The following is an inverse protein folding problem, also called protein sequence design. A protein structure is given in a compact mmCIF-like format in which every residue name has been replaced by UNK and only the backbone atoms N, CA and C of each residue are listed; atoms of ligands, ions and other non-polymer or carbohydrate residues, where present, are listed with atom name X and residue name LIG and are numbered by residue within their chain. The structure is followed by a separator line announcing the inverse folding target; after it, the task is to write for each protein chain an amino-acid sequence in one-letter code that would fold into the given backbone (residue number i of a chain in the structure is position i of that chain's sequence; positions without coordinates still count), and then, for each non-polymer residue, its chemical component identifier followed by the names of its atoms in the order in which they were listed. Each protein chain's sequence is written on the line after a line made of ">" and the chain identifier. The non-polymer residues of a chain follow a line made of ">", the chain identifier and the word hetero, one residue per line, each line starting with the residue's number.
data_IF_197719813494
#
_entry.id   IF_197719813494
#
_cell.length_a   1.000
_cell.length_b   1.000
_cell.length_c   1.000
_cell.angle_alpha   90.00
_cell.angle_beta   90.00
_cell.angle_gamma   90.00
#
_symmetry.space_group_name_H-M   'P 1'
#
loop_
_entity.id
_entity.type
_entity.pdbx_description
1 polymer ?
#
# COMPACT_ATOMS: atom_id res chain seq x y z
N UNK A 1 0.79 -35.20 -17.48
CA UNK A 1 1.29 -33.44 -17.51
C UNK A 1 2.55 -33.40 -16.86
N UNK A 2 3.75 -34.11 -16.92
CA UNK A 2 4.98 -33.65 -16.34
C UNK A 2 5.49 -31.97 -16.28
N UNK A 3 5.01 -31.06 -15.61
CA UNK A 3 5.71 -30.09 -15.43
C UNK A 3 7.29 -29.78 -16.82
N UNK A 4 6.93 -29.15 -17.66
CA UNK A 4 8.20 -28.62 -18.20
C UNK A 4 9.44 -28.41 -17.31
N UNK A 5 10.42 -29.43 -17.12
CA UNK A 5 11.53 -28.76 -16.70
C UNK A 5 12.04 -27.90 -17.53
N UNK A 6 12.28 -26.48 -16.80
CA UNK A 6 13.39 -25.03 -17.60
C UNK A 6 14.81 -26.15 -17.92
N UNK A 7 14.90 -27.43 -18.20
CA UNK A 7 15.81 -28.22 -18.87
C UNK A 7 15.11 -28.39 -20.48
N UNK A 8 16.65 -28.94 -21.09
CA UNK A 8 16.78 -29.09 -22.57
C UNK A 8 16.85 -30.35 -22.34
N UNK A 9 16.30 -31.42 -22.07
CA UNK A 9 16.71 -32.94 -22.47
C UNK A 9 17.46 -33.85 -22.20
N UNK A 10 17.44 -35.00 -21.74
CA UNK A 10 18.07 -36.11 -21.01
C UNK A 10 19.02 -36.91 -21.80
N UNK A 11 20.31 -37.80 -21.30
CA UNK A 11 21.29 -38.68 -22.01
C UNK A 11 20.85 -39.74 -23.11
N UNK A 12 21.22 -39.95 -23.87
CA UNK A 12 20.97 -41.74 -24.90
C UNK A 12 22.49 -42.03 -24.60
N UNK A 13 22.36 -43.09 -25.17
CA UNK A 13 23.63 -44.13 -24.28
C UNK A 13 24.22 -43.67 -25.92
N UNK A 14 25.98 -43.97 -25.53
CA UNK A 14 26.84 -43.68 -26.39
C UNK A 14 27.00 -43.93 -27.81
N UNK A 15 26.02 -44.62 -28.08
CA UNK A 15 25.84 -45.26 -29.67
C UNK A 15 25.19 -44.33 -30.65
N UNK A 16 24.38 -43.07 -30.13
CA UNK A 16 23.88 -42.64 -31.37
C UNK A 16 24.70 -40.91 -31.66
N UNK A 17 26.40 -41.53 -31.15
CA UNK A 17 27.13 -40.34 -31.33
C UNK A 17 28.02 -40.51 -32.85
N UNK A 18 28.02 -42.11 -32.96
CA UNK A 18 28.76 -42.21 -34.15
C UNK A 18 27.88 -42.04 -35.58
N UNK A 19 26.67 -42.09 -35.76
CA UNK A 19 25.91 -41.55 -36.80
C UNK A 19 25.72 -40.77 -37.14
N UNK A 20 25.93 -39.39 -36.72
CA UNK A 20 26.02 -38.27 -37.42
C UNK A 20 24.92 -37.72 -38.15
N UNK A 21 23.76 -38.23 -37.23
CA UNK A 21 22.54 -38.03 -37.34
C UNK A 21 21.11 -36.89 -37.19
N UNK A 22 21.63 -36.59 -35.73
CA UNK A 22 20.79 -35.44 -35.00
C UNK A 22 21.13 -34.84 -34.63
N UNK A 23 20.81 -33.74 -34.09
CA UNK A 23 21.40 -32.17 -33.69
C UNK A 23 21.38 -32.29 -32.46
N UNK A 24 22.71 -31.85 -31.95
CA UNK A 24 22.94 -32.27 -30.41
C UNK A 24 22.06 -30.24 -29.50
N UNK A 25 21.45 -30.92 -28.36
CA UNK A 25 21.03 -29.54 -27.45
C UNK A 25 21.91 -30.05 -26.25
N UNK A 26 22.92 -28.77 -26.10
CA UNK A 26 23.34 -29.07 -25.00
C UNK A 26 23.06 -28.28 -23.46
N UNK A 27 22.23 -29.44 -22.70
CA UNK A 27 21.70 -28.37 -21.84
C UNK A 27 22.50 -28.16 -20.70
N UNK A 28 23.65 -26.54 -20.67
CA UNK A 28 23.50 -26.19 -20.02
C UNK A 28 22.96 -25.56 -18.79
N UNK A 29 22.94 -25.68 -18.00
CA UNK A 29 22.39 -24.85 -16.48
C UNK A 29 23.30 -23.56 -16.48
N UNK A 30 22.86 -22.42 -16.86
CA UNK A 30 23.95 -21.32 -16.60
C UNK A 30 23.85 -20.57 -15.49
N UNK A 31 23.25 -20.79 -14.93
CA UNK A 31 22.79 -20.46 -13.31
C UNK A 31 23.92 -21.61 -12.79
N UNK A 32 23.83 -22.89 -12.81
CA UNK A 32 24.80 -23.76 -12.34
C UNK A 32 25.81 -23.40 -12.77
N UNK A 33 26.17 -23.49 -14.16
CA UNK A 33 27.48 -23.54 -14.21
C UNK A 33 28.08 -21.90 -14.11
N UNK A 34 27.48 -21.00 -13.66
CA UNK A 34 28.44 -19.91 -13.21
C UNK A 34 28.12 -19.64 -11.63
N UNK A 35 27.35 -20.61 -11.22
CA UNK A 35 27.37 -20.68 -9.42
C UNK A 35 29.10 -21.83 -9.55
N UNK A 36 28.47 -22.72 -10.29
CA UNK A 36 30.24 -23.50 -10.06
C UNK A 36 31.18 -23.14 -10.32
N UNK A 37 31.58 -21.96 -11.45
CA UNK A 37 32.57 -21.01 -11.99
C UNK A 37 33.11 -19.97 -10.79
N UNK A 38 31.86 -19.63 -10.06
CA UNK A 38 32.13 -18.54 -9.07
C UNK A 38 32.53 -19.41 -8.00
N UNK A 39 32.03 -20.28 -7.75
CA UNK A 39 32.70 -21.28 -6.31
C UNK A 39 34.26 -21.25 -6.93
N UNK A 40 34.49 -22.15 -7.87
CA UNK A 40 35.47 -22.53 -8.19
C UNK A 40 36.95 -21.39 -8.03
N UNK A 41 36.64 -19.88 -8.51
CA UNK A 41 37.38 -19.06 -8.05
C UNK A 41 37.20 -18.34 -6.80
N UNK A 42 37.09 -19.06 -6.31
CA UNK A 42 36.85 -18.65 -4.69
C UNK A 42 36.02 -17.82 -4.09
N UNK A 43 34.76 -17.77 -5.22
CA UNK A 43 33.67 -16.71 -4.84
C UNK A 43 32.37 -17.18 -4.41
N UNK A 44 31.34 -16.91 -3.70
CA UNK A 44 30.33 -17.79 -3.04
C UNK A 44 28.95 -16.45 -3.99
N UNK A 45 28.32 -17.21 -4.59
CA UNK A 45 27.37 -16.72 -5.21
C UNK A 45 25.57 -16.48 -4.17
N UNK A 46 25.94 -16.61 -2.86
CA UNK A 46 25.12 -17.03 -2.12
C UNK A 46 25.13 -15.87 -1.39
N UNK A 47 23.77 -14.93 -1.19
CA UNK A 47 23.66 -14.01 -0.18
C UNK A 47 23.67 -14.67 1.15
N UNK A 48 24.44 -13.58 2.40
CA UNK A 48 24.94 -13.85 3.39
C UNK A 48 24.20 -12.95 4.09
N UNK A 49 23.95 -13.01 5.92
CA UNK A 49 23.36 -11.75 6.27
C UNK A 49 24.39 -11.99 7.29
N UNK A 50 25.36 -10.52 7.84
CA UNK A 50 25.70 -10.24 8.72
C UNK A 50 24.53 -9.59 10.24
N UNK A 51 24.73 -10.08 11.01
CA UNK A 51 24.16 -9.40 12.44
C UNK A 51 24.83 -8.36 13.45
N UNK A 52 24.15 -7.68 13.48
CA UNK A 52 24.83 -6.65 14.43
C UNK A 52 24.03 -6.30 15.66
N UNK A 53 24.63 -7.34 16.73
CA UNK A 53 23.40 -6.70 17.72
C UNK A 53 23.73 -5.07 18.71
N UNK A 54 22.97 -4.24 18.89
CA UNK A 54 22.81 -3.30 19.19
C UNK A 54 22.08 -3.11 20.60
N UNK A 55 21.90 -1.89 21.76
CA UNK A 55 21.21 -1.99 21.97
C UNK A 55 19.55 -1.45 21.82
N UNK A 56 18.53 -2.20 22.19
CA UNK A 56 17.07 -1.63 21.38
C UNK A 56 17.10 -2.45 20.24
N UNK A 57 17.87 -3.88 20.02
CA UNK A 57 17.68 -4.46 18.65
C UNK A 57 18.92 -5.04 17.75
N UNK A 58 18.63 -5.41 16.69
CA UNK A 58 19.36 -6.00 15.56
C UNK A 58 19.09 -5.35 14.28
N UNK A 59 20.40 -5.59 14.14
CA UNK A 59 20.73 -4.70 12.30
C UNK A 59 21.11 -6.07 11.21
N UNK A 60 20.04 -6.28 11.04
CA UNK A 60 20.57 -7.11 9.67
C UNK A 60 21.23 -6.72 8.23
N UNK A 61 22.76 -7.18 8.15
CA UNK A 61 23.34 -6.51 6.59
C UNK A 61 23.36 -7.77 5.65
N UNK A 62 22.27 -7.93 4.50
CA UNK A 62 22.50 -9.04 3.44
C UNK A 62 22.86 -8.20 2.62
N UNK A 63 23.98 -8.98 2.24
CA UNK A 63 25.20 -9.02 0.91
C UNK A 63 25.18 -10.36 -0.04
N UNK A 64 26.26 -10.29 -0.80
CA UNK A 64 26.86 -10.98 -1.69
C UNK A 64 28.24 -11.34 -1.69
N UNK A 65 28.73 -9.96 -0.96
CA UNK A 65 30.49 -9.34 -1.12
C UNK A 65 31.34 -10.07 0.27
N UNK A 66 31.97 -9.89 0.30
CA UNK A 66 33.11 -9.99 1.54
C UNK A 66 32.89 -8.58 2.56
N UNK A 67 32.53 -9.00 3.39
CA UNK A 67 32.18 -7.83 4.47
C UNK A 67 33.31 -8.13 5.67
N UNK A 68 33.92 -7.33 6.14
CA UNK A 68 34.64 -6.80 7.35
C UNK A 68 34.53 -5.62 8.15
N UNK A 69 34.96 -5.75 8.97
CA UNK A 69 35.15 -4.23 10.05
C UNK A 69 34.11 -3.97 10.39
N UNK A 70 33.04 -4.81 10.84
CA UNK A 70 31.60 -4.11 10.83
C UNK A 70 31.67 -4.14 12.49
N UNK A 71 31.00 -2.42 12.88
CA UNK A 71 30.77 -2.11 13.93
C UNK A 71 29.98 -0.91 13.99
N UNK A 72 29.51 -0.92 14.97
CA UNK A 72 28.33 -0.01 15.36
C UNK A 72 28.60 0.53 16.61
N UNK A 73 28.63 2.09 16.53
CA UNK A 73 29.24 3.27 17.60
C UNK A 73 27.44 3.50 17.85
N UNK A 74 27.26 2.69 19.15
CA UNK A 74 26.02 4.05 19.99
C UNK A 74 25.68 5.02 19.91
N UNK A 75 26.83 5.76 20.60
CA UNK A 75 26.33 7.29 21.05
C UNK A 75 26.22 8.05 19.76
N UNK A 76 27.29 8.07 18.74
CA UNK A 76 27.10 8.29 17.35
C UNK A 76 25.85 7.95 16.18
N UNK A 77 25.28 6.48 17.05
CA UNK A 77 24.23 6.04 15.63
C UNK A 77 25.05 5.73 14.42
N UNK A 78 26.31 5.57 14.62
CA UNK A 78 27.19 5.16 13.83
C UNK A 78 27.35 3.83 12.84
N UNK A 79 26.94 3.30 11.94
CA UNK A 79 27.40 1.60 11.28
C UNK A 79 28.37 2.12 10.78
N UNK A 80 29.52 1.29 10.41
CA UNK A 80 30.51 1.37 9.88
C UNK A 80 30.63 -0.05 9.45
N UNK A 81 31.34 -0.11 7.94
CA UNK A 81 31.99 -2.07 7.64
C UNK A 81 32.82 -1.79 6.04
N UNK A 82 33.42 -2.79 6.33
CA UNK A 82 33.96 -3.07 4.81
C UNK A 82 33.72 -3.72 3.91
N UNK A 83 33.72 -3.08 2.68
CA UNK A 83 32.68 -4.50 1.66
C UNK A 83 33.93 -4.98 0.23
N UNK A 84 34.13 -5.45 0.29
CA UNK A 84 35.00 -5.94 -1.08
C UNK A 84 34.34 -7.11 -2.03
N UNK A 85 33.82 -6.10 -3.10
CA UNK A 85 33.12 -6.94 -4.26
C UNK A 85 34.24 -6.67 -5.75
N UNK A 86 33.92 -7.59 -6.72
CA UNK A 86 34.70 -7.63 -8.11
C UNK A 86 34.52 -6.21 -8.57
N UNK A 87 35.94 -6.05 -9.21
CA UNK A 87 35.89 -4.77 -10.22
C UNK A 87 35.20 -4.75 -11.02
N UNK A 88 34.33 -3.21 -11.40
CA UNK A 88 33.79 -3.35 -12.41
C UNK A 88 32.47 -4.18 -11.92
N UNK A 89 32.02 -4.97 -11.06
CA UNK A 89 30.46 -5.79 -10.61
C UNK A 89 29.67 -4.38 -9.80
N UNK A 90 28.03 -4.71 -10.09
CA UNK A 90 27.47 -3.89 -9.36
C UNK A 90 27.31 -4.70 -7.71
N UNK A 91 27.32 -4.25 -6.58
CA UNK A 91 27.35 -4.35 -5.86
C UNK A 91 25.93 -3.97 -4.84
N UNK A 92 24.67 -4.63 -4.55
CA UNK A 92 23.70 -4.52 -3.62
C UNK A 92 23.74 -4.94 -2.19
N UNK A 93 23.84 -4.10 -1.26
CA UNK A 93 23.80 -4.27 0.07
C UNK A 93 22.73 -3.94 0.66
N UNK A 94 21.64 -4.64 1.45
CA UNK A 94 20.29 -4.46 2.22
C UNK A 94 20.35 -4.59 3.24
N UNK A 95 20.06 -3.47 4.17
CA UNK A 95 19.99 -3.38 5.71
C UNK A 95 18.74 -3.14 6.43
N UNK A 96 18.91 -4.23 6.45
CA UNK A 96 16.85 -4.32 7.55
C UNK A 96 16.90 -3.92 9.03
N UNK A 97 15.51 -3.59 9.30
CA UNK A 97 14.98 -3.38 10.72
C UNK A 97 15.88 -2.36 11.20
N UNK A 98 16.16 -0.62 10.41
CA UNK A 98 16.65 0.18 10.90
C UNK A 98 16.15 1.60 10.84
N UNK A 99 16.60 2.56 11.02
CA UNK A 99 15.52 4.07 10.60
C UNK A 99 16.38 4.55 9.44
N UNK A 100 16.06 5.37 8.78
CA UNK A 100 15.86 6.09 8.05
C UNK A 100 17.78 6.83 8.39
N UNK A 101 18.76 6.72 7.53
CA UNK A 101 19.87 6.89 7.78
C UNK A 101 19.86 8.69 7.15
N UNK A 102 20.73 9.55 8.15
CA UNK A 102 20.53 10.84 7.49
C UNK A 102 21.87 10.67 6.48
N UNK A 103 22.83 9.86 6.30
CA UNK A 103 23.90 9.88 5.39
C UNK A 103 24.21 8.96 5.35
N UNK A 104 24.83 8.08 4.35
CA UNK A 104 25.09 7.40 3.42
C UNK A 104 26.94 7.63 2.87
N UNK A 105 27.88 7.11 3.61
CA UNK A 105 29.74 7.21 2.64
C UNK A 105 29.90 6.52 2.33
N UNK A 106 30.67 6.55 1.20
CA UNK A 106 31.37 5.29 0.45
C UNK A 106 33.01 5.70 0.43
N UNK A 107 33.79 5.53 1.81
CA UNK A 107 35.30 5.80 1.20
C UNK A 107 35.52 7.43 1.44
N UNK A 108 34.59 7.86 2.21
CA UNK A 108 34.69 9.13 2.66
C UNK A 108 33.57 10.02 2.13
N UNK A 109 33.25 9.69 1.16
CA UNK A 109 32.64 10.78 -0.02
C UNK A 109 30.81 10.30 0.33
N UNK A 110 30.61 11.23 0.57
CA UNK A 110 28.63 10.79 0.00
C UNK A 110 28.09 9.91 -0.78
N UNK A 111 27.49 9.05 -0.44
CA UNK A 111 26.42 8.74 -1.51
C UNK A 111 25.20 9.48 -1.82
N UNK A 112 25.02 9.80 -2.95
CA UNK A 112 23.48 10.00 -3.45
C UNK A 112 22.66 9.31 -3.13
N UNK A 113 21.49 10.16 -2.88
CA UNK A 113 20.24 9.45 -2.48
C UNK A 113 19.05 9.55 -3.79
N UNK A 114 19.08 8.24 -4.23
CA UNK A 114 18.33 8.18 -5.01
C UNK A 114 17.08 7.50 -4.91
N UNK A 115 15.79 7.63 -5.85
CA UNK A 115 14.62 6.72 -5.85
C UNK A 115 15.04 5.15 -6.42
N UNK A 116 14.53 4.08 -5.49
CA UNK A 116 14.32 2.86 -5.84
C UNK A 116 14.47 2.51 -7.07
N UNK A 117 13.60 3.31 -8.14
CA UNK A 117 13.98 2.68 -9.65
C UNK A 117 15.16 3.17 -10.39
N UNK A 118 15.88 4.42 -10.06
CA UNK A 118 17.28 4.62 -10.35
C UNK A 118 18.78 3.61 -9.85
N UNK A 119 17.80 3.14 -8.81
CA UNK A 119 19.04 2.09 -8.01
C UNK A 119 19.48 1.01 -9.18
N UNK A 120 19.63 1.01 -10.73
CA UNK A 120 19.39 -0.20 -11.51
C UNK A 120 21.20 -0.45 -11.40
N UNK A 121 21.62 -1.28 -12.16
CA UNK A 121 22.99 -1.95 -12.39
C UNK A 121 24.20 -0.87 -12.41
N UNK A 122 23.98 0.17 -12.76
CA UNK A 122 25.81 1.03 -13.13
C UNK A 122 24.98 1.74 -11.86
N UNK A 123 24.21 2.40 -11.52
CA UNK A 123 23.99 3.54 -10.54
C UNK A 123 24.53 3.47 -9.07
N UNK A 124 25.81 3.65 -8.56
CA UNK A 124 26.11 4.50 -7.33
C UNK A 124 24.84 4.99 -6.49
N UNK A 125 24.87 4.87 -5.47
CA UNK A 125 23.84 5.51 -4.66
C UNK A 125 23.05 4.52 -3.28
N UNK A 126 22.51 5.41 -2.67
CA UNK A 126 21.33 4.59 -1.63
C UNK A 126 19.56 5.25 -2.07
N UNK A 127 19.22 4.35 -1.64
CA UNK A 127 17.64 4.82 -1.18
C UNK A 127 17.12 3.92 -0.16
N UNK A 128 15.77 4.39 0.63
CA UNK A 128 15.52 3.83 2.00
C UNK A 128 13.91 3.92 1.61
N UNK A 129 13.51 2.35 2.16
CA UNK A 129 11.41 2.02 2.16
C UNK A 129 11.46 2.33 3.95
N UNK A 130 10.40 3.28 3.91
CA UNK A 130 9.81 3.62 5.00
C UNK A 130 9.04 2.39 5.24
N UNK A 131 8.06 1.21 4.41
CA UNK A 131 7.61 0.57 4.23
C UNK A 131 8.45 -0.82 5.44
N UNK A 132 9.38 -0.71 4.69
CA UNK A 132 10.45 -2.52 4.91
C UNK A 132 11.42 -2.05 5.99
N UNK A 133 12.01 -0.93 6.29
CA UNK A 133 12.76 -0.28 7.31
C UNK A 133 13.93 -0.84 6.76
N UNK A 134 13.85 -0.25 5.34
CA UNK A 134 14.88 -0.79 4.75
C UNK A 134 15.69 0.06 4.39
N UNK A 135 17.23 -0.16 4.47
CA UNK A 135 18.62 1.20 3.65
C UNK A 135 18.96 -0.26 2.18
N UNK A 136 19.15 0.62 1.28
CA UNK A 136 19.69 -0.07 0.29
C UNK A 136 20.42 0.61 -0.29
N UNK A 137 21.60 0.05 -0.52
CA UNK A 137 23.07 0.42 -1.12
C UNK A 137 23.12 -0.19 -2.33
N UNK A 138 23.78 0.84 -3.13
CA UNK A 138 24.38 0.00 -4.38
C UNK A 138 25.90 1.19 -4.71
N UNK A 139 26.54 -0.16 -5.02
CA UNK A 139 27.99 0.76 -5.15
C UNK A 139 28.47 -0.24 -6.60
N UNK A 140 29.08 0.33 -7.17
CA UNK A 140 30.26 -0.41 -7.54
C UNK A 140 31.52 -0.92 -7.35
N UNK A 141 31.94 -2.42 -7.79
CA UNK A 141 32.75 -3.21 -6.86
C UNK A 141 34.25 -2.51 -7.44
N UNK A 142 35.19 -2.11 -6.69
CA UNK A 142 36.37 -2.14 -7.34
C UNK A 142 37.20 -2.68 -7.42
N UNK A 143 37.27 -4.02 -6.73
CA UNK A 143 37.84 -4.99 -6.54
C UNK A 143 39.49 -4.59 -5.07
N UNK A 144 38.83 -3.85 -4.72
CA UNK A 144 39.77 -3.51 -3.07
C UNK A 144 38.64 -3.63 -2.60
N UNK A 145 38.98 -3.53 -1.17
CA UNK A 145 38.26 -2.91 -0.33
C UNK A 145 37.70 -1.55 -0.27
N UNK A 146 36.28 -1.34 -0.07
CA UNK A 146 35.74 -0.23 0.06
C UNK A 146 34.85 0.24 1.18
N UNK A 147 35.10 1.00 2.15
CA UNK A 147 34.35 1.53 3.62
C UNK A 147 33.27 2.37 3.39
N UNK A 148 32.05 1.82 4.21
CA UNK A 148 30.89 2.41 4.22
C UNK A 148 30.52 2.79 5.30
N UNK A 149 30.02 3.88 5.86
CA UNK A 149 29.79 4.92 7.06
C UNK A 149 28.36 5.44 6.35
N UNK A 150 27.49 5.19 7.52
CA UNK A 150 26.02 5.23 7.54
C UNK A 150 25.93 5.98 9.40
N UNK A 151 25.77 7.72 8.78
CA UNK A 151 25.13 8.10 10.01
C UNK A 151 23.68 8.39 10.98
N UNK A 152 23.87 8.37 12.06
CA UNK A 152 22.07 8.51 12.39
C UNK A 152 21.28 7.26 11.72
N UNK A 153 21.66 6.18 12.28
CA UNK A 153 21.43 5.15 12.18
C UNK A 153 20.74 4.04 13.52
N UNK A 154 19.65 4.00 13.42
CA UNK A 154 19.08 2.94 14.64
C UNK A 154 18.22 2.02 14.62
N UNK A 155 18.71 1.02 15.51
CA UNK A 155 17.60 -0.22 15.51
C UNK A 155 16.43 0.22 15.01
N UNK A 156 15.72 -0.77 14.26
CA UNK A 156 13.81 -0.44 14.30
C UNK A 156 13.23 -1.89 14.83
N UNK A 157 12.57 -2.11 15.18
CA UNK A 157 11.69 -3.07 15.55
C UNK A 157 11.42 -3.64 13.87
N UNK A 158 11.63 -4.96 13.22
CA UNK A 158 10.61 -4.85 12.45
C UNK A 158 9.49 -4.84 12.61
N UNK A 159 9.20 -3.59 11.51
CA UNK A 159 7.86 -3.72 11.53
C UNK A 159 6.98 -4.73 11.28
N UNK A 160 5.72 -5.16 12.22
CA UNK A 160 5.19 -6.13 12.01
C UNK A 160 4.81 -5.66 10.91
N UNK A 161 4.76 -7.22 10.13
CA UNK A 161 4.68 -6.78 8.56
C UNK A 161 3.39 -6.28 8.54
N UNK A 162 2.66 -5.19 8.07
CA UNK A 162 1.88 -4.56 8.10
C UNK A 162 0.99 -5.50 8.00
N UNK A 163 -0.11 -5.47 8.65
CA UNK A 163 -1.20 -6.28 8.47
C UNK A 163 -1.82 -6.30 7.12
N UNK A 164 -1.54 -7.17 6.34
CA UNK A 164 -1.74 -6.74 4.55
C UNK A 164 -2.79 -7.16 4.57
N UNK A 165 -3.80 -6.42 5.16
CA UNK A 165 -5.41 -5.89 4.72
C UNK A 165 -5.55 -4.71 4.17
N UNK A 166 -4.46 -3.75 3.89
CA UNK A 166 -4.77 -2.65 3.43
C UNK A 166 -4.09 -2.62 1.63
N UNK A 167 -3.85 -1.94 0.62
CA UNK A 167 -2.93 -1.64 -0.82
C UNK A 167 -2.32 -0.77 0.23
N UNK A 168 -0.70 -0.91 -0.07
CA UNK A 168 0.40 -0.33 0.51
C UNK A 168 0.38 1.23 -0.51
N UNK A 169 0.41 2.41 0.38
CA UNK A 169 0.25 3.67 -0.20
C UNK A 169 -0.44 3.82 -1.69
N UNK A 170 -1.96 3.25 -1.11
CA UNK A 170 -2.68 3.76 -2.27
C UNK A 170 -3.52 5.31 -2.13
N UNK A 171 -2.68 5.97 -1.25
CA UNK A 171 -2.94 7.56 -1.46
C UNK A 171 -1.64 7.69 -2.01
N UNK A 172 -0.50 7.23 -2.40
CA UNK A 172 0.63 7.96 -3.02
C UNK A 172 1.11 8.84 -2.02
N UNK A 173 0.79 8.99 -0.82
CA UNK A 173 1.69 10.05 0.12
C UNK A 173 3.50 9.43 -0.02
N UNK A 174 3.57 8.47 -0.51
CA UNK A 174 4.79 8.15 -0.01
C UNK A 174 5.87 8.27 -1.46
N UNK A 175 4.87 8.78 -2.98
CA UNK A 175 5.56 8.18 -4.17
C UNK A 175 4.67 7.28 -4.58
N UNK A 176 6.03 6.52 -5.28
CA UNK A 176 5.35 5.05 -5.79
C UNK A 176 5.91 4.05 -5.10
N UNK A 177 6.32 4.28 -3.32
CA UNK A 177 6.30 3.23 -2.69
C UNK A 177 5.30 1.84 -2.63
N UNK A 178 5.97 0.89 -2.94
CA UNK A 178 4.86 -0.08 -2.94
C UNK A 178 3.64 -0.41 -4.21
N UNK A 179 4.41 0.05 -5.25
CA UNK A 179 3.96 -0.07 -6.51
C UNK A 179 4.92 -0.03 -7.71
N UNK A 180 5.13 -1.31 -8.77
CA UNK A 180 5.61 -1.45 -9.83
C UNK A 180 5.14 -0.85 -11.13
N UNK A 181 5.50 -0.04 -11.99
CA UNK A 181 5.78 0.58 -13.19
C UNK A 181 5.74 0.32 -14.49
N UNK A 182 5.21 0.05 -15.38
CA UNK A 182 5.18 0.25 -16.76
C UNK A 182 6.62 1.20 -16.84
N UNK A 183 7.41 0.49 -17.82
CA UNK A 183 9.02 0.97 -17.96
C UNK A 183 8.54 2.14 -18.72
N UNK A 184 7.39 2.85 -19.08
CA UNK A 184 7.39 3.80 -20.64
C UNK A 184 7.78 5.24 -19.69
N UNK A 185 8.11 5.64 -18.65
CA UNK A 185 8.29 6.58 -18.01
C UNK A 185 7.06 7.98 -17.86
N UNK A 186 5.81 7.13 -18.18
CA UNK A 186 4.87 7.97 -18.14
C UNK A 186 3.93 8.05 -17.14
N UNK A 187 4.40 7.69 -15.57
CA UNK A 187 3.61 7.75 -14.21
C UNK A 187 4.36 8.68 -13.59
N UNK A 188 4.20 9.58 -12.83
CA UNK A 188 4.12 10.74 -12.23
C UNK A 188 3.04 10.87 -11.05
N UNK A 189 3.69 11.01 -10.04
CA UNK A 189 2.95 11.75 -8.73
C UNK A 189 2.61 13.11 -9.12
N UNK A 190 1.49 13.99 -8.87
CA UNK A 190 1.07 14.67 -8.90
C UNK A 190 0.38 15.65 -7.67
N UNK A 191 0.14 17.16 -7.90
CA UNK A 191 -0.54 17.50 -6.09
C UNK A 191 -2.31 18.05 -6.51
N UNK A 192 -2.71 17.28 -7.83
CA UNK A 192 -4.04 17.10 -7.61
C UNK A 192 -4.60 15.74 -7.50
N UNK A 193 -5.02 15.90 -6.48
CA UNK A 193 -5.24 14.58 -5.16
C UNK A 193 -6.66 14.61 -4.93
N UNK A 194 -7.11 13.55 -4.71
CA UNK A 194 -8.29 13.15 -3.99
C UNK A 194 -8.26 13.85 -2.50
N UNK A 195 -7.32 12.95 -1.81
CA UNK A 195 -7.43 12.86 -0.53
C UNK A 195 -5.91 13.37 -0.40
N UNK A 196 -5.46 13.88 0.69
CA UNK A 196 -4.13 14.28 1.33
C UNK A 196 -3.47 15.24 -0.04
N UNK A 197 -2.24 15.20 -0.17
CA UNK A 197 -1.28 16.33 -0.78
C UNK A 197 -1.25 15.69 -2.60
N UNK A 198 -0.82 14.03 -2.29
CA UNK A 198 -0.45 13.21 -3.57
C UNK A 198 -1.30 12.66 -4.48
N UNK A 199 -1.33 12.13 -5.84
CA UNK A 199 -2.04 11.49 -6.38
C UNK A 199 -1.19 10.68 -7.26
N UNK A 200 -1.94 9.88 -7.92
CA UNK A 200 -0.97 9.30 -9.12
C UNK A 200 -1.59 9.39 -10.61
N UNK A 201 -0.51 9.81 -11.17
CA UNK A 201 -1.02 10.39 -12.70
C UNK A 201 -0.46 9.37 -13.66
N UNK A 202 -0.99 8.63 -14.30
CA UNK A 202 -1.06 7.73 -15.73
C UNK A 202 -0.93 8.69 -16.67
N UNK A 203 0.40 9.00 -17.70
CA UNK A 203 -0.08 10.01 -19.18
C UNK A 203 -0.02 9.03 -20.38
N UNK A 204 -1.04 8.38 -21.05
CA UNK A 204 -0.70 7.69 -22.28
C UNK A 204 -1.21 8.56 -23.17
N UNK A 205 -1.23 10.05 -23.36
CA UNK A 205 -2.05 11.02 -24.26
C UNK A 205 -0.68 10.43 -26.05
N UNK A 206 0.58 10.58 -25.81
CA UNK A 206 1.32 10.23 -26.91
C UNK A 206 1.73 9.05 -26.98
N UNK A 207 1.64 7.97 -26.05
CA UNK A 207 1.88 6.55 -25.55
C UNK A 207 0.70 5.77 -26.60
N UNK A 208 1.48 5.19 -27.60
CA UNK A 208 0.57 3.90 -28.07
C UNK A 208 0.23 2.77 -27.30
N UNK A 209 1.42 1.97 -25.92
CA UNK A 209 0.76 1.15 -25.41
C UNK A 209 0.00 1.57 -24.37
N UNK A 210 -0.46 0.79 -23.33
CA UNK A 210 -1.24 1.01 -21.67
C UNK A 210 -0.04 1.45 -20.98
N UNK A 211 -0.38 2.43 -20.39
CA UNK A 211 0.31 3.19 -19.34
C UNK A 211 -0.06 1.99 -18.00
N UNK A 212 0.19 1.69 -17.36
CA UNK A 212 -0.14 0.93 -16.12
C UNK A 212 0.95 0.76 -15.15
N UNK A 213 0.27 1.02 -13.89
CA UNK A 213 0.77 0.56 -12.40
C UNK A 213 -0.27 -0.47 -11.99
N UNK A 214 1.01 -0.84 -10.90
CA UNK A 214 0.83 -2.38 -10.32
C UNK A 214 0.64 -2.04 -9.04
N UNK A 215 0.00 -2.85 -7.74
CA UNK A 215 0.57 -2.52 -6.84
C UNK A 215 1.31 -3.78 -6.05
N UNK A 216 1.70 -3.63 -5.04
CA UNK A 216 2.38 -5.09 -4.85
C UNK A 216 0.97 -6.07 -4.37
N UNK A 217 1.58 -7.10 -4.14
CA UNK A 217 0.51 -8.37 -3.88
C UNK A 217 0.04 -8.19 -2.50
N UNK A 218 -0.97 -8.40 -2.38
CA UNK A 218 -1.81 -8.51 -0.79
C UNK A 218 -2.18 -10.35 -0.65
N UNK A 219 -2.43 -10.41 0.76
CA UNK A 219 -2.77 -11.45 0.74
C UNK A 219 -4.26 -11.47 0.69
N UNK A 220 -4.73 -12.39 0.35
CA UNK A 220 -6.58 -12.82 0.26
C UNK A 220 -7.09 -14.07 1.10
N UNK A 221 -8.01 -14.36 1.34
CA UNK A 221 -8.43 -15.45 1.38
C UNK A 221 -9.94 -15.99 -0.08
N UNK A 222 -9.89 -17.00 -0.18
CA UNK A 222 -10.44 -17.45 -1.23
C UNK A 222 -11.96 -17.58 -1.12
N UNK A 223 -12.77 -17.47 -1.53
CA UNK A 223 -14.07 -17.23 -1.23
C UNK A 223 -14.69 -16.15 -0.57
N UNK A 224 -13.92 -15.35 0.06
CA UNK A 224 -14.29 -14.20 0.49
C UNK A 224 -14.50 -13.03 -0.08
N UNK A 225 -15.57 -12.10 -0.20
CA UNK A 225 -15.65 -10.94 -0.68
C UNK A 225 -14.84 -9.98 -0.29
N UNK A 226 -14.52 -9.34 -1.21
CA UNK A 226 -13.27 -7.86 -1.02
C UNK A 226 -14.45 -6.80 -1.90
N UNK A 227 -13.87 -5.26 -1.15
CA UNK A 227 -14.38 -4.23 -1.80
C UNK A 227 -13.00 -3.32 -1.83
N UNK A 228 -13.16 -3.14 -3.54
CA UNK A 228 -11.96 -2.48 -3.89
C UNK A 228 -12.80 -0.80 -3.94
N UNK A 229 -12.02 -0.53 -3.74
CA UNK A 229 -12.30 1.53 -4.35
C UNK A 229 -11.22 2.18 -4.56
N UNK A 230 -11.23 2.51 -5.60
CA UNK A 230 -10.24 4.29 -6.21
C UNK A 230 -11.07 5.62 -6.21
N UNK A 231 -10.25 6.50 -6.50
CA UNK A 231 -10.96 7.61 -6.73
C UNK A 231 -9.99 8.04 -8.19
N UNK A 232 -10.93 8.34 -9.42
CA UNK A 232 -10.32 8.45 -10.80
C UNK A 232 -10.62 9.92 -11.09
N UNK A 233 -9.93 10.52 -11.79
CA UNK A 233 -10.25 11.53 -12.24
C UNK A 233 -9.56 11.78 -13.87
N UNK A 234 -10.21 12.19 -14.87
CA UNK A 234 -9.86 12.21 -16.29
C UNK A 234 -9.28 13.82 -16.59
N UNK A 235 -7.56 13.68 -16.78
CA UNK A 235 -7.12 14.96 -16.97
C UNK A 235 -7.42 15.47 -18.33
N UNK A 236 -6.94 14.86 -19.23
CA UNK A 236 -6.96 15.29 -20.75
C UNK A 236 -7.02 13.81 -21.65
N UNK A 237 -7.99 13.83 -22.76
CA UNK A 237 -8.15 12.49 -23.44
C UNK A 237 -9.68 12.45 -23.38
N UNK A 238 -9.82 10.96 -23.66
CA UNK A 238 -11.16 10.24 -23.74
C UNK A 238 -10.81 9.03 -23.84
N UNK A 239 -9.26 8.00 -23.79
CA UNK A 239 -8.96 7.24 -23.62
C UNK A 239 -9.78 6.36 -22.34
N UNK A 240 -10.02 5.10 -22.54
CA UNK A 240 -10.13 3.90 -21.77
C UNK A 240 -9.39 4.02 -20.70
N UNK A 241 -9.72 3.52 -19.23
CA UNK A 241 -9.49 3.30 -17.92
C UNK A 241 -9.59 2.16 -17.24
N UNK A 242 -8.59 1.83 -16.23
CA UNK A 242 -9.16 0.38 -15.58
C UNK A 242 -8.79 0.90 -14.36
N UNK A 243 -9.49 -0.02 -13.57
CA UNK A 243 -9.04 -0.13 -11.55
C UNK A 243 -9.50 -1.72 -12.11
N UNK A 244 -8.53 -2.80 -11.46
CA UNK A 244 -8.93 -4.04 -11.62
C UNK A 244 -8.15 -4.89 -10.53
N UNK A 245 -8.58 -5.98 -10.17
CA UNK A 245 -7.81 -7.07 -9.54
C UNK A 245 -7.54 -7.97 -10.08
N UNK A 246 -6.35 -8.53 -10.07
CA UNK A 246 -5.42 -9.54 -10.14
C UNK A 246 -5.32 -10.63 -9.38
N UNK A 247 -6.18 -11.86 -9.64
CA UNK A 247 -5.91 -12.74 -8.62
C UNK A 247 -5.13 -13.85 -8.65
N UNK A 248 -4.16 -14.33 -7.68
CA UNK A 248 -3.07 -15.06 -7.74
C UNK A 248 -3.32 -16.39 -6.91
N UNK A 249 -2.66 -17.73 -6.94
CA UNK A 249 -3.25 -18.91 -6.24
C UNK A 249 -1.54 -18.74 -5.18
N UNK A 250 -1.44 -20.08 -4.95
CA UNK A 250 -0.13 -19.67 -3.73
C UNK A 250 0.99 -19.67 -3.99
N UNK A 251 1.35 -20.52 -4.99
CA UNK A 251 2.13 -20.34 -5.78
C UNK A 251 2.57 -18.96 -6.63
N UNK A 252 1.89 -17.95 -6.75
CA UNK A 252 1.91 -16.99 -7.15
C UNK A 252 1.49 -16.69 -8.84
N UNK A 253 0.99 -18.10 -9.46
CA UNK A 253 0.48 -18.02 -10.07
C UNK A 253 -0.89 -17.26 -10.86
N UNK A 254 -0.90 -16.94 -11.81
CA UNK A 254 -2.67 -15.92 -12.45
C UNK A 254 -3.71 -16.62 -12.47
N UNK A 255 -4.64 -16.75 -11.80
CA UNK A 255 -5.97 -17.13 -11.73
C UNK A 255 -6.89 -16.42 -12.66
N UNK A 256 -7.68 -14.94 -12.85
CA UNK A 256 -8.03 -14.19 -13.56
C UNK A 256 -7.90 -12.82 -12.93
N UNK A 257 -8.52 -11.84 -13.78
CA UNK A 257 -9.07 -10.53 -13.40
C UNK A 257 -10.09 -10.40 -13.13
N UNK A 258 -10.28 -9.62 -12.22
CA UNK A 258 -12.23 -8.53 -12.30
C UNK A 258 -11.82 -7.12 -12.03
N UNK A 259 -13.06 -6.86 -12.69
CA UNK A 259 -13.21 -5.25 -12.44
C UNK A 259 -14.35 -4.45 -12.55
N UNK A 260 -14.99 -3.96 -12.44
CA UNK A 260 -16.27 -2.87 -12.23
C UNK A 260 -16.87 -2.17 -13.57
N UNK A 261 -15.61 -2.03 -14.16
CA UNK A 261 -15.73 -0.65 -15.16
C UNK A 261 -16.57 -1.34 -16.85
N UNK A 262 -17.11 -0.37 -17.30
CA UNK A 262 -17.83 -0.99 -18.42
C UNK A 262 -17.48 0.02 -19.68
N UNK A 263 -16.29 0.90 -19.65
CA UNK A 263 -15.82 1.53 -20.74
C UNK A 263 -16.48 2.62 -21.09
N UNK A 264 -17.24 3.06 -20.50
CA UNK A 264 -17.80 4.17 -21.10
C UNK A 264 -17.56 5.64 -20.43
N UNK A 265 -16.94 5.51 -18.65
CA UNK A 265 -17.17 6.49 -18.17
C UNK A 265 -15.81 7.36 -17.80
N UNK A 266 -15.99 8.73 -18.19
CA UNK A 266 -14.76 9.81 -18.42
C UNK A 266 -15.23 10.64 -17.38
N UNK A 267 -14.70 10.72 -15.76
CA UNK A 267 -14.70 11.55 -14.85
C UNK A 267 -13.93 12.61 -15.02
N UNK A 268 -14.64 13.92 -15.17
CA UNK A 268 -13.74 14.99 -15.53
C UNK A 268 -13.54 16.03 -13.78
N UNK A 269 -13.62 14.97 -12.79
CA UNK A 269 -13.87 15.49 -11.77
C UNK A 269 -13.93 13.98 -10.81
N UNK A 270 -13.15 14.25 -9.50
CA UNK A 270 -12.43 12.60 -8.67
C UNK A 270 -13.87 11.94 -8.43
N UNK A 271 -14.42 10.76 -9.18
CA UNK A 271 -15.40 9.94 -9.21
C UNK A 271 -14.77 8.33 -8.47
N UNK A 272 -15.51 7.89 -7.36
CA UNK A 272 -15.16 6.50 -6.79
C UNK A 272 -15.60 5.33 -7.80
N UNK A 273 -14.35 4.51 -8.22
CA UNK A 273 -14.46 3.89 -8.80
C UNK A 273 -14.19 2.17 -8.40
N UNK A 274 -14.58 1.01 -8.51
CA UNK A 274 -14.42 0.00 -7.58
C UNK A 274 -16.03 -1.27 -7.64
N UNK A 275 -15.50 -2.06 -6.38
CA UNK A 275 -16.81 -3.02 -6.62
C UNK A 275 -16.40 -3.85 -5.22
N UNK A 276 -17.64 -4.65 -5.01
CA UNK A 276 -17.55 -5.73 -4.23
C UNK A 276 -17.17 -7.09 -5.26
N UNK A 277 -15.97 -7.96 -4.91
CA UNK A 277 -15.62 -9.04 -5.43
C UNK A 277 -15.08 -9.99 -5.14
N UNK A 278 -15.78 -11.21 -5.23
CA UNK A 278 -15.72 -12.69 -4.57
C UNK A 278 -14.12 -12.90 -5.29
N UNK A 279 -13.35 -13.51 -3.76
CA UNK A 279 -11.85 -13.66 -4.54
C UNK A 279 -11.86 -15.53 -5.16
N UNK A 280 -11.43 -15.80 -6.04
CA UNK A 280 -11.83 -17.49 -6.30
C UNK A 280 -11.63 -18.08 -5.21
N UNK A 281 -11.61 -19.74 -5.31
CA UNK A 281 -11.67 -19.97 -4.04
C UNK A 281 -10.08 -20.64 -3.62
N UNK A 282 -9.38 -20.18 -5.03
CA UNK A 282 -8.14 -21.00 -4.83
C UNK A 282 -6.99 -19.76 -4.75
N UNK A 283 -7.55 -18.22 -4.54
CA UNK A 283 -6.71 -16.83 -4.67
C UNK A 283 -6.28 -17.06 -3.16
N UNK A 284 -5.00 -16.63 -3.29
CA UNK A 284 -4.32 -16.56 -1.56
C UNK A 284 -3.84 -15.33 -1.82
N UNK A 285 -3.34 -14.39 -2.92
CA UNK A 285 -2.92 -13.24 -3.38
C UNK A 285 -3.99 -12.53 -4.00
N UNK A 286 -3.98 -10.89 -4.17
CA UNK A 286 -4.93 -10.11 -4.97
C UNK A 286 -3.65 -8.96 -5.35
N UNK A 287 -3.54 -8.22 -6.51
CA UNK A 287 -2.66 -7.17 -6.69
C UNK A 287 -3.96 -6.23 -7.53
N UNK A 288 -3.64 -4.86 -7.46
CA UNK A 288 -4.37 -3.59 -8.32
C UNK A 288 -3.44 -3.63 -9.71
N UNK A 289 -4.12 -3.53 -10.73
CA UNK A 289 -3.94 -2.86 -11.76
C UNK A 289 -5.03 -1.60 -12.10
N UNK A 290 -3.67 -0.41 -12.29
CA UNK A 290 -4.01 0.98 -12.67
C UNK A 290 -3.75 0.92 -13.99
N UNK A 291 -4.27 1.20 -14.71
CA UNK A 291 -3.87 1.28 -16.23
C UNK A 291 -5.03 2.21 -16.98
N UNK A 292 -4.43 3.23 -18.08
CA UNK A 292 -5.03 4.10 -19.07
C UNK A 292 -4.58 3.89 -20.84
N UNK A 293 -5.44 3.46 -21.44
CA UNK A 293 -4.83 3.10 -22.83
C UNK A 293 -4.36 4.59 -23.70
N UNK A 294 -3.84 4.42 -24.60
CA UNK A 294 -3.12 5.47 -25.67
C UNK A 294 -4.47 6.80 -25.82
N UNK A 295 -4.25 8.13 -25.86
CA UNK A 295 -5.02 8.92 -25.67
C UNK A 295 -5.10 9.72 -24.66
N UNK A 296 -5.14 9.27 -23.28
CA UNK A 296 -5.86 9.82 -21.91
C UNK A 296 -4.45 9.49 -21.16
N UNK A 297 -5.05 10.83 -20.01
CA UNK A 297 -4.03 11.40 -19.23
C UNK A 297 -4.92 10.86 -17.76
N UNK A 298 -4.56 10.57 -16.88
CA UNK A 298 -5.39 10.15 -15.33
C UNK A 298 -4.95 10.22 -14.36
N UNK A 299 -5.88 10.51 -13.04
CA UNK A 299 -4.98 10.63 -11.73
C UNK A 299 -6.02 9.53 -11.38
N UNK A 300 -4.90 8.56 -10.69
CA UNK A 300 -5.51 7.49 -9.30
C UNK A 300 -5.18 8.12 -8.06
N UNK A 301 -6.36 8.05 -7.05
CA UNK A 301 -6.07 8.22 -5.69
C UNK A 301 -6.78 7.03 -4.72
N UNK A 302 -6.53 7.57 -3.49
CA UNK A 302 -6.86 6.34 -2.34
C UNK A 302 -7.51 5.53 -2.66
N UNK A 303 -6.38 4.42 -3.56
CA UNK A 303 -7.11 2.70 -3.85
C UNK A 303 -7.04 2.38 -2.63
N UNK A 304 -7.75 1.37 -1.99
CA UNK A 304 -8.10 0.61 -1.16
C UNK A 304 -8.75 -0.78 -1.74
N UNK A 305 -8.14 -1.69 -1.15
CA UNK A 305 -8.88 -3.48 -1.06
C UNK A 305 -9.03 -3.50 0.29
N UNK A 306 -10.55 -4.17 0.78
CA UNK A 306 -10.22 -4.94 1.91
C UNK A 306 -11.40 -6.10 2.39
N UNK A 307 -11.56 -7.19 3.07
CA UNK A 307 -12.25 -7.36 3.39
C UNK A 307 -13.94 -6.67 3.19
N UNK A 308 -14.87 -7.30 2.64
CA UNK A 308 -16.21 -6.90 2.64
C UNK A 308 -17.48 -7.30 3.79
N UNK A 309 -17.87 -6.92 4.36
CA UNK A 309 -18.16 -6.96 5.34
C UNK A 309 -19.92 -6.16 5.04
N UNK A 310 -21.15 -6.83 4.67
CA UNK A 310 -22.30 -6.38 4.62
C UNK A 310 -22.63 -4.87 5.47
N UNK A 311 -22.78 -5.40 5.99
CA UNK A 311 -23.08 -4.92 7.93
C UNK A 311 -22.22 -4.43 8.89
N UNK A 312 -21.24 -3.92 8.35
CA UNK A 312 -20.12 -3.01 9.11
C UNK A 312 -20.01 -1.80 8.47
N UNK A 313 -19.52 -0.57 9.34
CA UNK A 313 -18.97 0.71 8.87
C UNK A 313 -17.55 -0.09 8.15
N UNK A 314 -16.86 0.57 6.59
CA UNK A 314 -15.79 0.44 6.15
C UNK A 314 -15.10 1.47 6.38
N UNK A 315 -13.86 1.25 6.70
CA UNK A 315 -13.07 2.40 7.27
C UNK A 315 -13.22 2.94 8.49
N UNK A 316 -13.69 2.44 9.20
CA UNK A 316 -14.21 3.08 10.61
C UNK A 316 -12.83 3.57 11.54
N UNK A 317 -12.17 2.88 11.21
CA UNK A 317 -10.99 3.74 11.84
C UNK A 317 -9.94 4.81 11.11
N UNK A 318 -10.53 5.10 9.85
CA UNK A 318 -9.32 6.06 9.29
C UNK A 318 -8.29 5.10 8.40
N UNK A 319 -7.85 4.22 8.92
CA UNK A 319 -6.24 3.51 8.70
C UNK A 319 -6.08 3.25 7.11
N UNK A 320 -7.48 3.51 6.21
CA UNK A 320 -7.30 3.26 4.90
C UNK A 320 -7.75 5.29 4.28
N UNK A 321 -7.43 5.97 5.41
CA UNK A 321 -7.67 7.33 5.11
C UNK A 321 -8.83 7.75 5.37
N UNK A 322 -9.54 8.47 3.72
CA UNK A 322 -10.97 9.01 3.92
C UNK A 322 -11.96 7.59 2.63
N UNK A 323 -11.46 6.97 2.20
CA UNK A 323 -12.08 5.47 1.15
C UNK A 323 -12.72 5.44 2.15
N UNK A 324 -14.36 5.23 1.09
CA UNK A 324 -15.42 4.84 1.75
C UNK A 324 -16.52 6.51 3.06
N UNK A 325 -15.87 7.49 2.82
CA UNK A 325 -16.34 8.57 3.50
C UNK A 325 -16.30 9.68 2.84
N UNK A 326 -17.24 10.33 2.68
CA UNK A 326 -17.21 12.34 2.03
C UNK A 326 -17.40 13.29 2.99
N UNK A 327 -16.67 13.30 3.17
CA UNK A 327 -16.74 14.80 3.88
C UNK A 327 -17.12 16.20 3.28
N UNK A 328 -17.41 16.85 3.85
CA UNK A 328 -17.89 18.15 3.17
C UNK A 328 -18.34 19.31 4.40
N UNK A 329 -18.03 20.12 4.56
CA UNK A 329 -16.89 20.97 3.23
C UNK A 329 -15.52 20.19 3.35
N UNK A 330 -14.67 19.39 2.67
CA UNK A 330 -13.15 19.23 2.32
C UNK A 330 -12.05 19.91 3.15
N UNK A 331 -12.19 21.24 2.87
CA UNK A 331 -11.17 22.20 3.45
C UNK A 331 -11.50 21.81 5.09
N UNK A 332 -11.99 21.52 5.63
CA UNK A 332 -12.11 21.69 6.93
C UNK A 332 -12.56 20.47 7.93
N UNK A 333 -11.69 19.46 6.90
CA UNK A 333 -11.83 17.86 7.30
C UNK A 333 -10.60 17.36 7.14
N UNK A 334 -9.86 16.61 8.17
CA UNK A 334 -8.49 15.72 7.62
C UNK A 334 -8.24 14.51 8.40
N UNK A 335 -7.17 14.13 8.26
CA UNK A 335 -6.87 13.07 9.29
C UNK A 335 -5.69 13.68 10.02
N UNK A 336 -5.75 12.69 11.25
CA UNK A 336 -4.78 12.92 12.59
C UNK A 336 -4.34 11.99 13.09
N UNK A 337 -3.28 12.20 13.39
CA UNK A 337 -2.26 11.34 14.06
C UNK A 337 -2.51 10.78 15.74
N UNK A 338 -3.44 11.71 15.93
CA UNK A 338 -3.78 11.83 17.82
C UNK A 338 -5.27 10.64 17.52
N UNK A 339 -5.10 9.33 17.43
CA UNK A 339 -6.00 8.79 17.08
C UNK A 339 -6.10 7.73 18.29
N UNK A 340 -7.58 7.05 18.46
CA UNK A 340 -8.11 6.50 19.71
C UNK A 340 -7.38 5.05 19.31
N UNK A 341 -7.78 4.13 18.53
CA UNK A 341 -6.57 3.19 18.04
C UNK A 341 -6.06 3.54 16.85
N UNK A 342 -5.16 2.51 16.03
CA UNK A 342 -4.52 2.74 14.77
C UNK A 342 -3.64 3.90 14.94
N UNK A 343 -3.62 4.45 13.72
CA UNK A 343 -2.75 5.43 13.37
C UNK A 343 -3.10 6.78 13.00
N UNK A 344 -4.36 6.64 12.35
CA UNK A 344 -5.22 7.41 11.97
C UNK A 344 -6.76 7.93 12.93
N UNK A 345 -7.22 9.55 13.03
CA UNK A 345 -8.66 9.23 13.00
C UNK A 345 -8.77 11.04 12.20
N UNK A 346 -10.53 10.65 12.08
CA UNK A 346 -10.76 11.50 11.47
C UNK A 346 -11.39 13.23 12.70
N UNK A 347 -10.63 14.08 12.19
CA UNK A 347 -10.85 15.32 12.41
C UNK A 347 -11.80 16.36 11.93
N UNK A 348 -12.53 16.79 12.32
CA UNK A 348 -13.80 17.76 11.34
C UNK A 348 -13.56 19.04 12.45
N UNK A 349 -13.19 20.24 11.53
CA UNK A 349 -12.68 21.48 12.19
C UNK A 349 -14.22 22.96 11.43
N UNK A 350 -14.98 22.90 12.28
CA UNK A 350 -16.18 23.99 12.54
C UNK A 350 -15.73 25.51 12.94
N UNK A 351 -14.84 25.15 13.74
CA UNK A 351 -14.18 26.62 14.41
C UNK A 351 -13.97 27.57 13.46
N UNK A 352 -14.83 28.70 13.15
CA UNK A 352 -14.87 29.47 12.10
C UNK A 352 -15.42 29.46 11.03
N UNK A 353 -16.44 28.27 10.88
CA UNK A 353 -16.96 28.01 9.90
C UNK A 353 -18.31 28.86 9.54
N UNK A 354 -19.29 29.26 8.56
CA UNK A 354 -20.49 29.54 8.52
C UNK A 354 -21.19 28.52 9.10
N UNK A 355 -21.39 27.20 8.49
CA UNK A 355 -22.08 26.11 8.07
C UNK A 355 -21.23 24.17 8.56
N UNK A 356 -21.89 23.80 8.92
CA UNK A 356 -21.66 22.55 10.06
C UNK A 356 -20.37 21.56 8.77
N UNK A 357 -19.74 20.96 9.51
CA UNK A 357 -18.76 20.31 8.97
C UNK A 357 -19.03 18.60 9.23
N UNK A 358 -19.12 17.94 8.23
CA UNK A 358 -19.66 16.73 8.54
C UNK A 358 -19.11 15.90 7.40
N UNK A 359 -19.23 14.41 7.68
CA UNK A 359 -18.67 13.07 6.76
C UNK A 359 -19.58 12.03 7.08
N UNK A 360 -19.83 11.56 5.48
CA UNK A 360 -21.00 10.81 5.60
C UNK A 360 -20.14 9.28 5.46
N UNK A 361 -20.82 8.24 6.17
CA UNK A 361 -20.02 7.20 5.08
C UNK A 361 -20.47 6.67 3.94
N UNK A 362 -19.97 5.66 3.88
CA UNK A 362 -21.03 4.94 2.35
C UNK A 362 -22.08 4.45 2.61
N UNK A 363 -22.75 3.94 1.80
CA UNK A 363 -23.95 3.02 2.06
C UNK A 363 -23.43 1.69 2.91
N UNK A 364 -24.61 1.25 3.93
CA UNK A 364 -24.43 0.37 4.68
C UNK A 364 -25.42 -0.43 4.36
N UNK A 365 -25.64 -2.12 3.76
CA UNK A 365 -26.92 -2.98 3.99
C UNK A 365 -27.25 -2.92 5.06
N UNK A 366 -28.86 -3.35 5.19
CA UNK A 366 -29.10 -3.26 6.12
C UNK A 366 -30.43 -4.18 6.46
N UNK A 367 -30.88 -5.06 7.04
CA UNK A 367 -32.51 -5.83 7.22
C UNK A 367 -33.25 -4.85 8.03
N UNK A 368 -34.81 -4.47 7.25
CA UNK A 368 -35.45 -3.82 7.98
C UNK A 368 -35.93 -4.36 9.58
N UNK A 369 -36.22 -3.57 10.48
CA UNK A 369 -36.69 -4.60 12.00
C UNK A 369 -35.68 -4.84 12.20
N UNK A 370 -34.13 -4.49 12.13
CA UNK A 370 -32.79 -5.89 12.55
C UNK A 370 -32.42 -4.41 13.66
N UNK A 371 -32.18 -5.03 14.79
CA UNK A 371 -31.12 -4.17 15.92
C UNK A 371 -29.88 -3.81 15.56
N UNK A 372 -29.60 -3.06 15.42
CA UNK A 372 -28.14 -2.80 15.31
C UNK A 372 -27.66 -1.85 16.24
N UNK A 373 -25.66 -1.91 16.30
CA UNK A 373 -25.07 -1.04 17.25
C UNK A 373 -24.44 -0.26 17.00
N UNK A 374 -24.30 0.77 17.14
CA UNK A 374 -23.24 2.33 16.62
C UNK A 374 -22.70 2.51 17.87
N UNK A 375 -21.20 2.56 17.68
CA UNK A 375 -20.21 3.16 18.09
C UNK A 375 -19.37 4.04 17.30
N UNK A 376 -19.07 4.83 18.60
CA UNK A 376 -17.75 5.84 17.51
C UNK A 376 -17.10 6.19 18.78
N UNK A 377 -15.70 6.81 18.82
CA UNK A 377 -14.99 7.17 19.90
C UNK A 377 -14.71 8.98 18.93
N UNK A 378 -15.33 9.60 20.47
CA UNK A 378 -15.08 11.22 20.04
C UNK A 378 -14.40 12.02 21.16
N UNK A 379 -13.47 12.83 20.56
CA UNK A 379 -13.01 13.52 20.97
C UNK A 379 -13.10 15.40 20.60
N UNK A 380 -13.93 16.21 21.54
CA UNK A 380 -13.94 17.19 21.33
C UNK A 380 -13.21 18.45 21.67
N UNK A 381 -11.96 18.97 20.80
CA UNK A 381 -11.12 19.71 20.72
C UNK A 381 -11.25 21.29 21.11
N UNK A 382 -12.34 21.72 20.88
CA UNK A 382 -12.77 23.26 20.78
C UNK A 382 -14.15 23.36 20.69
N UNK A 383 -14.49 24.41 21.56
CA UNK A 383 -15.86 24.96 21.44
C UNK A 383 -17.04 24.00 22.58
N UNK A 384 -18.20 24.88 22.87
CA UNK A 384 -18.76 23.60 23.36
C UNK A 384 -20.74 23.65 23.03
N UNK A 385 -20.17 23.73 21.38
CA UNK A 385 -21.46 23.15 20.71
C UNK A 385 -21.55 21.47 20.34
N UNK A 386 -22.28 21.50 19.54
CA UNK A 386 -23.04 20.01 19.03
C UNK A 386 -21.82 19.67 18.34
N UNK A 387 -21.90 18.19 18.46
CA UNK A 387 -21.46 17.44 17.30
C UNK A 387 -22.85 16.23 17.24
N UNK A 388 -22.24 14.98 16.35
CA UNK A 388 -22.84 14.35 15.61
C UNK A 388 -22.41 12.91 15.30
N UNK A 389 -23.22 11.87 16.17
CA UNK A 389 -23.05 11.06 15.52
C UNK A 389 -24.03 9.98 15.02
N UNK A 390 -24.55 9.98 13.73
CA UNK A 390 -26.04 9.86 13.91
C UNK A 390 -25.98 8.48 12.60
N UNK A 391 -27.25 7.87 12.44
CA UNK A 391 -27.69 6.72 11.57
C UNK A 391 -28.71 7.38 10.79
N UNK A 392 -27.91 7.34 9.23
CA UNK A 392 -29.44 7.84 8.37
C UNK A 392 -30.10 6.78 7.67
N UNK A 393 -31.23 6.50 7.41
CA UNK A 393 -31.83 4.73 7.41
C UNK A 393 -32.60 5.27 5.40
N UNK A 394 -32.54 5.02 4.62
CA UNK A 394 -32.42 4.64 3.48
C UNK A 394 -33.31 3.64 3.02
N UNK A 395 -34.12 4.08 1.97
CA UNK A 395 -35.05 3.23 1.48
C UNK A 395 -34.36 2.54 0.27
N UNK A 396 -35.06 1.72 -0.33
CA UNK A 396 -34.67 0.76 -1.33
C UNK A 396 -34.17 1.80 -2.50
N UNK A 397 -34.41 2.81 -2.63
CA UNK A 397 -34.22 3.90 -3.35
C UNK A 397 -33.22 5.04 -3.08
N UNK A 398 -32.47 4.19 -2.02
CA UNK A 398 -31.61 5.59 -1.32
C UNK A 398 -31.97 6.79 -0.48
N UNK A 399 -33.68 6.91 -0.66
CA UNK A 399 -34.45 7.86 -0.08
C UNK A 399 -34.32 8.11 1.38
N UNK A 400 -33.89 8.84 2.06
CA UNK A 400 -34.15 9.08 3.32
C UNK A 400 -35.22 8.60 3.84
N UNK A 401 -35.22 7.90 5.02
CA UNK A 401 -36.75 7.82 5.77
C UNK A 401 -36.39 8.34 6.77
N UNK A 402 -35.54 8.01 7.90
CA UNK A 402 -35.36 8.76 9.46
C UNK A 402 -33.42 8.82 9.97
N UNK A 403 -33.38 9.83 10.60
CA UNK A 403 -32.17 10.05 11.49
C UNK A 403 -32.83 9.14 13.16
N UNK A 404 -31.83 8.22 13.13
CA UNK A 404 -31.52 7.76 14.89
C UNK A 404 -30.32 7.96 15.43
N UNK A 405 -30.07 9.13 16.38
CA UNK A 405 -29.13 9.00 16.60
C UNK A 405 -29.12 9.12 18.54
N UNK A 406 -28.47 8.95 19.54
CA UNK A 406 -27.96 8.75 20.82
C UNK A 406 -28.05 9.99 21.51
N UNK A 407 -27.57 11.10 20.68
CA UNK A 407 -26.94 12.16 21.08
C UNK A 407 -28.45 13.09 22.13
N UNK A 408 -27.88 13.44 23.68
CA UNK A 408 -28.86 14.09 24.71
C UNK A 408 -28.25 15.52 24.84
N UNK A 409 -27.55 16.58 23.68
CA UNK A 409 -27.48 17.95 23.86
C UNK A 409 -25.63 17.90 24.62
N UNK A 410 -25.18 17.55 25.57
CA UNK A 410 -24.78 17.68 26.54
C UNK A 410 -23.58 17.35 27.34
N UNK A 411 -22.93 16.75 26.14
CA UNK A 411 -21.34 15.78 26.34
C UNK A 411 -20.89 16.34 25.43
N UNK A 412 -19.39 17.00 25.89
CA UNK A 412 -18.39 17.47 25.60
C UNK A 412 -17.15 16.71 26.11
N UNK A 413 -16.33 15.55 25.65
CA UNK A 413 -15.74 14.86 26.08
C UNK A 413 -14.25 14.94 25.47
N UNK A 414 -13.43 15.71 26.70
CA UNK A 414 -11.87 15.98 26.59
C UNK A 414 -11.11 14.95 26.11
N UNK A 415 -11.22 13.46 26.22
CA UNK A 415 -10.40 12.53 25.87
C UNK A 415 -11.49 12.04 24.96
N UNK A 416 -11.20 10.96 24.44
CA UNK A 416 -12.03 9.86 23.45
C UNK A 416 -12.84 9.48 24.45
N UNK A 417 -14.31 9.27 24.16
CA UNK A 417 -15.21 8.86 24.79
C UNK A 417 -16.17 8.13 23.91
N UNK A 418 -16.54 6.84 24.07
CA UNK A 418 -17.55 6.12 22.99
C UNK A 418 -18.76 6.62 23.14
N UNK A 419 -19.51 6.90 21.97
CA UNK A 419 -20.53 7.60 21.82
C UNK A 419 -21.11 6.39 20.83
N UNK A 420 -22.47 6.44 20.87
CA UNK A 420 -23.69 5.86 20.20
C UNK A 420 -24.43 4.73 20.62
N UNK A 421 -25.69 4.13 20.01
CA UNK A 421 -26.90 3.65 20.63
C UNK A 421 -27.22 2.59 19.85
N UNK A 422 -28.25 1.30 20.32
CA UNK A 422 -29.08 0.41 19.76
C UNK A 422 -29.70 1.14 19.17
N UNK A 423 -29.82 0.99 17.73
CA UNK A 423 -31.01 1.52 17.03
C UNK A 423 -31.90 0.23 16.04
N UNK A 424 -33.01 0.07 16.08
CA UNK A 424 -34.01 -0.49 15.26
C UNK A 424 -34.16 0.23 13.83
N UNK A 425 -34.01 -0.63 13.10
CA UNK A 425 -33.83 0.08 11.68
C UNK A 425 -35.13 0.02 11.14
N UNK A 426 -36.31 1.03 10.89
CA UNK A 426 -37.23 1.19 10.03
C UNK A 426 -37.94 -0.41 8.98
N UNK A 427 -38.76 -0.99 9.19
CA UNK A 427 -39.23 -2.02 8.43
C UNK A 427 -38.59 -2.20 6.91
N UNK A 428 -38.81 -1.22 6.36
CA UNK A 428 -38.53 -0.03 4.93
C UNK A 428 -37.46 -0.13 4.50
N UNK A 429 -36.66 -0.08 5.35
CA UNK A 429 -35.19 0.41 5.26
C UNK A 429 -34.53 -0.48 4.81
N UNK A 430 -33.33 -0.61 3.64
CA UNK A 430 -32.38 -1.13 2.78
C UNK A 430 -31.07 -0.98 2.90
N UNK A 431 -30.67 0.33 3.41
CA UNK A 431 -29.76 0.85 3.44
C UNK A 431 -29.43 1.73 4.63
N UNK A 432 -28.40 1.81 5.80
CA UNK A 432 -28.20 3.22 6.36
C UNK A 432 -26.64 4.00 5.90
N UNK A 433 -26.59 5.21 6.64
CA UNK A 433 -25.56 5.97 6.06
C UNK A 433 -25.04 6.71 7.78
N UNK A 434 -24.00 6.33 8.24
CA UNK A 434 -23.42 6.83 9.24
C UNK A 434 -23.12 8.39 8.58
N UNK A 435 -23.07 9.17 9.37
CA UNK A 435 -23.09 10.86 9.52
C UNK A 435 -22.55 11.12 11.13
N UNK A 436 -21.28 11.37 10.84
CA UNK A 436 -20.53 12.07 11.62
C UNK A 436 -20.49 13.98 11.68
N UNK A 437 -20.10 14.88 12.17
CA UNK A 437 -20.75 15.97 12.31
C UNK A 437 -20.38 17.35 13.49
N UNK A 438 -20.15 18.18 12.97
CA UNK A 438 -19.76 19.27 14.32
C UNK A 438 -20.40 20.58 13.69
N UNK A 439 -21.34 20.96 14.78
CA UNK A 439 -21.93 22.62 14.69
C UNK A 439 -20.22 23.52 14.14
N UNK A 440 -21.52 24.77 13.65
CA UNK A 440 -20.02 26.17 13.78
C UNK A 440 -19.60 26.53 15.08
N UNK A 441 -18.13 26.46 15.51
CA UNK A 441 -17.50 26.71 16.27
C UNK A 441 -17.28 25.62 17.05
N UNK A 442 -17.25 24.63 16.83
CA UNK A 442 -16.91 23.07 17.12
C UNK A 442 -15.78 22.68 16.44
N UNK A 443 -14.92 21.61 17.29
CA UNK A 443 -13.93 20.86 16.61
C UNK A 443 -13.59 19.83 16.95
N UNK A 444 -14.22 18.43 16.89
CA UNK A 444 -13.83 17.31 17.06
C UNK A 444 -13.07 15.95 16.46
N UNK A 445 -12.44 15.44 17.10
CA UNK A 445 -12.46 14.12 16.50
C UNK A 445 -12.99 13.01 16.78
N UNK A 446 -12.95 11.56 15.48
CA UNK A 446 -14.16 11.10 15.72
C UNK A 446 -12.93 9.48 15.21
N UNK A 447 -12.92 8.06 15.96
CA UNK A 447 -12.12 7.33 15.42
C UNK A 447 -12.91 6.17 15.79
N UNK A 448 -12.60 4.50 15.46
CA UNK A 448 -13.02 3.24 15.76
C UNK A 448 -14.60 3.51 15.52
N UNK A 449 -15.48 3.78 14.52
CA UNK A 449 -17.00 3.86 14.03
C UNK A 449 -16.89 2.46 14.01
N UNK A 450 -18.02 1.81 14.72
CA UNK A 450 -18.52 0.87 14.34
C UNK A 450 -20.05 0.44 14.16
N UNK A 451 -20.56 -0.20 13.29
CA UNK A 451 -22.33 -0.38 13.18
C UNK A 451 -22.50 -2.08 12.59
N UNK A 452 -22.72 -2.24 13.45
CA UNK A 452 -22.77 -3.90 13.90
C UNK A 452 -24.33 -4.30 14.06
N UNK A 453 -24.85 -5.14 12.77
CA UNK A 453 -26.28 -6.26 13.69
C UNK A 453 -25.86 -6.99 14.70
N UNK A 454 -27.00 -6.64 15.62
CA UNK A 454 -27.28 -7.22 17.20
C UNK A 454 -27.84 -8.37 16.62
N UNK A 455 -28.00 -9.85 17.27
CA UNK A 455 -28.81 -10.75 17.39
C UNK A 455 -29.79 -10.26 18.19
N UNK A 456 -31.18 -10.39 18.10
CA UNK A 456 -32.44 -10.14 18.86
C UNK A 456 -32.36 -10.49 20.30
#
# INVERSE_FOLDING_TARGET
>A
HVAPCKHVGLFPDSYSVLWGRDKYHWCIGPAILTRSILNLIGKSPYERTTVVKVDGGRIHINHVSELSDVQFNAPTQALTFTVRHWRNAPCSIAILCVSEPRRVMLDGKPLERKPPHELALDNTGWSYSHFSTALIIHIRGTGTPQRIAIERISPRAPLAMPKLDTIVNGDFEMGIEGWSLAPSGRVRITEDAYSGKYALLLDAITHRPEVQAYSMQRRVKGGMQYLLTAFVKLIRGNADYKVTIDWFDEGGRHIRYDNDWQGSDRPRKFKEHGGIFTAPQRAHFARIILGVRAGGAIIFDAIALEEYHPDTVFNGDFESGFVGWHPAPRERVRLTRKAHGGKFALELDAVGSRTEVQAFSRIIHVTGGARYRLRAFVQQLAGAGIYKVAVDWLDERRKHIRYDNDWRGVNHPKTYTEHGGIFIAPPDARYARIILGVQVGVKCRFDDIAFEQRAQ
#
